data_IF_380794467849
#
_entry.id   IF_380794467849
#
_cell.length_a   1.000
_cell.length_b   1.000
_cell.length_c   1.000
_cell.angle_alpha   90.00
_cell.angle_beta   90.00
_cell.angle_gamma   90.00
#
_symmetry.space_group_name_H-M   'P 1'
#
loop_
_entity.id
_entity.type
_entity.pdbx_description
1 polymer ?
#
# COMPACT_ATOMS: atom_id res chain seq x y z
N UNK A 1 -12.98 6.50 21.58
CA UNK A 1 -13.00 4.96 21.73
C UNK A 1 -11.87 3.92 22.06
N UNK A 2 -12.22 3.62 22.58
CA UNK A 2 -11.35 2.53 23.98
C UNK A 2 -10.41 1.88 22.89
N UNK A 3 -8.97 2.30 22.63
CA UNK A 3 -8.09 1.44 21.65
C UNK A 3 -7.58 -0.28 21.78
N UNK A 4 -8.21 -0.50 23.07
CA UNK A 4 -7.70 -1.64 23.16
C UNK A 4 -8.86 -2.35 22.71
N UNK A 5 -10.27 -1.93 22.24
CA UNK A 5 -11.35 -2.84 21.51
C UNK A 5 -10.78 -2.95 20.16
N UNK A 6 -10.37 -1.86 19.80
CA UNK A 6 -9.79 -1.67 17.97
C UNK A 6 -8.23 -2.66 18.21
N UNK A 7 -7.69 -2.65 18.23
CA UNK A 7 -6.77 -3.42 18.15
C UNK A 7 -7.31 -5.33 18.40
N UNK A 8 -7.85 -5.35 19.13
CA UNK A 8 -8.26 -7.03 18.89
C UNK A 8 -9.36 -7.34 17.44
N UNK A 9 -10.15 -6.43 17.65
CA UNK A 9 -11.36 -6.35 16.27
C UNK A 9 -10.11 -6.21 14.93
N UNK A 10 -9.50 -5.65 14.80
CA UNK A 10 -8.78 -5.41 13.60
C UNK A 10 -7.52 -6.69 13.50
N UNK A 11 -7.05 -7.12 14.49
CA UNK A 11 -6.52 -8.53 14.72
C UNK A 11 -7.43 -9.65 14.20
N UNK A 12 -8.43 -9.68 14.81
CA UNK A 12 -9.35 -10.45 14.48
C UNK A 12 -10.32 -10.58 13.32
N UNK A 13 -10.49 -9.53 13.01
CA UNK A 13 -11.07 -9.44 11.25
C UNK A 13 -10.20 -9.43 10.36
N UNK A 14 -9.02 -9.00 10.46
CA UNK A 14 -7.27 -8.91 9.36
C UNK A 14 -7.40 -10.79 9.55
N UNK A 15 -7.26 -11.44 10.57
CA UNK A 15 -6.23 -12.54 10.65
C UNK A 15 -7.86 -13.71 10.08
N UNK A 16 -9.18 -13.18 10.27
CA UNK A 16 -10.49 -14.00 9.82
C UNK A 16 -10.00 -13.76 8.05
N UNK A 17 -10.56 -12.94 7.55
CA UNK A 17 -11.04 -12.50 6.31
C UNK A 17 -9.18 -13.19 5.35
N UNK A 18 -7.56 -12.82 6.10
CA UNK A 18 -7.10 -13.34 5.23
C UNK A 18 -7.16 -14.84 5.66
N UNK A 19 -7.16 -15.22 6.37
CA UNK A 19 -7.44 -16.84 6.49
C UNK A 19 -8.93 -17.58 5.68
N UNK A 20 -9.81 -16.52 5.59
CA UNK A 20 -10.87 -17.10 4.33
C UNK A 20 -10.38 -16.60 2.58
N UNK A 21 -9.54 -15.55 2.57
CA UNK A 21 -9.02 -15.61 1.17
C UNK A 21 -7.96 -16.88 1.02
N UNK A 22 -7.40 -16.95 2.18
CA UNK A 22 -6.33 -18.17 1.74
C UNK A 22 -7.42 -19.53 1.77
N UNK A 23 -8.44 -19.63 2.67
CA UNK A 23 -9.09 -21.53 2.27
C UNK A 23 -10.04 -21.06 0.66
N UNK A 24 -10.36 -19.70 0.40
CA UNK A 24 -10.86 -19.77 -0.84
C UNK A 24 -10.13 -19.75 -2.34
N UNK A 25 -8.81 -19.95 -1.99
CA UNK A 25 -7.71 -20.14 -2.74
C UNK A 25 -7.30 -21.42 -2.41
N UNK A 26 -7.42 -22.23 -1.82
CA UNK A 26 -7.31 -23.49 -1.50
C UNK A 26 -8.02 -24.52 -2.33
N UNK A 27 -7.07 -25.85 -2.61
CA UNK A 27 -8.10 -26.78 -2.82
C UNK A 27 -8.80 -27.25 -2.05
N UNK A 28 -9.95 -27.44 -2.69
CA UNK A 28 -11.30 -28.15 -2.33
C UNK A 28 -11.65 -29.73 -2.79
N UNK A 29 -10.96 -30.56 -1.87
CA UNK A 29 -11.35 -32.18 -2.20
C UNK A 29 -13.09 -32.36 -3.03
N UNK A 30 -12.60 -33.09 -4.22
CA UNK A 30 -13.90 -33.16 -5.20
C UNK A 30 -15.13 -31.67 -5.48
N UNK A 31 -14.27 -30.65 -5.06
CA UNK A 31 -15.30 -29.14 -5.64
C UNK A 31 -14.35 -28.47 -6.32
N UNK A 32 -12.92 -28.41 -6.12
CA UNK A 32 -12.75 -26.83 -6.65
C UNK A 32 -11.26 -27.35 -6.73
N UNK A 33 -10.56 -27.12 -7.96
CA UNK A 33 -8.96 -27.59 -7.70
C UNK A 33 -8.21 -25.92 -7.14
N UNK A 34 -6.73 -26.23 -6.69
CA UNK A 34 -6.42 -25.09 -5.99
C UNK A 34 -6.29 -24.02 -7.35
N UNK A 35 -6.77 -22.65 -6.78
CA UNK A 35 -6.48 -21.20 -7.63
C UNK A 35 -5.60 -20.74 -7.73
N UNK A 36 -4.74 -21.01 -8.88
CA UNK A 36 -3.36 -20.11 -9.15
C UNK A 36 -4.05 -18.81 -9.21
N UNK A 37 -2.62 -17.76 -9.73
CA UNK A 37 -2.83 -16.50 -10.30
C UNK A 37 -3.21 -16.40 -11.49
N UNK A 38 -5.16 -17.06 -11.31
CA UNK A 38 -5.44 -16.81 -12.67
C UNK A 38 -6.91 -16.13 -12.05
N UNK A 39 -7.69 -15.27 -13.40
CA UNK A 39 -8.76 -14.43 -13.36
C UNK A 39 -10.25 -15.27 -11.84
N UNK A 40 -10.09 -16.41 -11.53
CA UNK A 40 -10.73 -16.83 -11.03
C UNK A 40 -9.95 -16.83 -9.36
N UNK A 41 -8.59 -16.61 -9.59
CA UNK A 41 -7.84 -16.72 -7.96
C UNK A 41 -7.44 -14.93 -7.74
N UNK A 42 -8.38 -13.95 -8.63
CA UNK A 42 -8.14 -12.51 -8.92
C UNK A 42 -9.56 -12.05 -8.36
N UNK A 43 -10.73 -13.15 -8.36
CA UNK A 43 -12.49 -12.66 -8.02
C UNK A 43 -12.50 -12.39 -6.39
N UNK A 44 -12.80 -13.33 -5.88
CA UNK A 44 -13.40 -13.65 -4.44
C UNK A 44 -11.72 -13.68 -3.52
N UNK A 45 -11.34 -14.84 -4.08
CA UNK A 45 -10.57 -14.74 -3.08
C UNK A 45 -9.07 -13.88 -3.21
N UNK A 46 -8.71 -13.44 -3.60
CA UNK A 46 -7.86 -11.58 -4.05
C UNK A 46 -8.27 -10.44 -3.04
N UNK A 47 -9.79 -10.31 -3.17
CA UNK A 47 -10.33 -8.81 -2.77
C UNK A 47 -10.03 -9.03 -1.30
N UNK A 48 -10.91 -10.33 -0.40
CA UNK A 48 -10.96 -11.09 0.66
C UNK A 48 -9.58 -11.04 1.44
N UNK A 49 -8.68 -11.41 0.74
CA UNK A 49 -7.46 -11.61 1.47
C UNK A 49 -6.66 -9.84 1.63
N UNK A 50 -7.21 -9.41 0.23
CA UNK A 50 -6.63 -7.83 0.53
C UNK A 50 -7.57 -6.97 1.66
N UNK A 51 -8.58 -7.70 1.85
CA UNK A 51 -9.37 -6.95 2.99
C UNK A 51 -8.84 -7.04 4.19
N UNK A 52 -8.65 -8.44 4.29
CA UNK A 52 -7.82 -8.29 5.84
C UNK A 52 -6.09 -7.91 5.60
N UNK A 53 -5.76 -7.81 4.67
CA UNK A 53 -4.04 -7.26 4.95
C UNK A 53 -4.62 -5.67 5.47
N UNK A 54 -5.74 -5.15 5.00
CA UNK A 54 -6.23 -3.63 5.08
C UNK A 54 -6.23 -3.54 6.31
N UNK A 55 -7.15 -4.40 7.09
CA UNK A 55 -7.05 -4.23 8.58
C UNK A 55 -5.55 -4.61 9.37
N UNK A 56 -4.99 -5.05 8.67
CA UNK A 56 -3.49 -5.20 9.37
C UNK A 56 -2.69 -3.80 9.07
N UNK A 57 -2.89 -3.17 7.91
CA UNK A 57 -2.16 -1.96 8.01
C UNK A 57 -2.83 -0.71 8.68
N UNK A 58 -3.78 -0.69 9.09
CA UNK A 58 -4.77 0.36 10.09
C UNK A 58 -4.02 -0.47 11.51
N UNK A 59 -4.30 -1.60 11.52
CA UNK A 59 -3.48 -2.18 12.96
C UNK A 59 -2.70 -1.54 13.38
N UNK A 60 -0.88 -1.21 12.58
CA UNK A 60 0.24 -1.09 12.13
C UNK A 60 0.40 -0.15 12.26
N UNK A 61 -0.26 0.86 11.69
CA UNK A 61 -0.59 2.49 12.01
C UNK A 61 -1.34 3.12 12.68
N UNK A 62 -1.86 1.96 13.66
CA UNK A 62 -3.08 2.70 15.19
C UNK A 62 -1.29 2.26 15.62
N UNK A 63 -0.95 1.23 15.94
CA UNK A 63 0.42 1.24 17.16
C UNK A 63 1.17 2.09 16.80
N UNK A 64 1.65 2.36 15.81
CA UNK A 64 2.95 3.05 15.46
C UNK A 64 2.84 4.33 16.04
N UNK A 65 1.23 4.93 15.20
CA UNK A 65 0.87 6.67 15.40
C UNK A 65 0.25 6.88 16.62
N UNK A 66 -0.82 6.14 16.79
CA UNK A 66 -1.16 6.60 17.86
C UNK A 66 -0.81 6.19 19.28
N UNK A 67 0.14 4.78 19.62
CA UNK A 67 0.39 3.86 20.64
C UNK A 67 2.09 4.81 20.96
N UNK A 68 2.47 4.72 20.29
CA UNK A 68 4.23 4.90 19.96
C UNK A 68 4.66 6.03 19.47
N UNK A 69 3.61 7.02 19.29
CA UNK A 69 3.53 8.56 19.00
C UNK A 69 4.15 8.82 17.88
N UNK A 70 4.65 8.16 16.65
CA UNK A 70 6.01 8.03 15.86
C UNK A 70 4.90 8.69 14.90
N UNK A 71 5.24 10.44 14.36
CA UNK A 71 4.74 10.46 13.43
C UNK A 71 5.88 10.41 11.76
N UNK A 72 5.70 10.04 10.91
CA UNK A 72 6.32 9.65 9.95
C UNK A 72 5.94 11.02 8.83
N UNK A 73 6.97 11.84 8.66
CA UNK A 73 6.82 13.39 7.83
C UNK A 73 6.49 12.79 6.75
N UNK A 74 7.64 12.03 6.22
CA UNK A 74 7.45 11.47 4.67
C UNK A 74 5.70 11.47 4.36
N UNK A 75 5.23 10.39 4.80
CA UNK A 75 3.63 10.07 4.97
C UNK A 75 2.59 11.31 5.13
N UNK A 76 3.04 12.13 6.01
CA UNK A 76 2.61 13.15 6.28
C UNK A 76 2.29 14.90 5.46
N UNK A 77 3.59 14.61 4.65
CA UNK A 77 3.83 15.72 3.92
C UNK A 77 3.29 15.19 2.28
N UNK A 78 3.63 14.16 1.62
CA UNK A 78 2.81 13.48 0.61
C UNK A 78 1.90 13.51 0.71
N UNK A 79 0.94 13.23 2.22
CA UNK A 79 -0.84 13.02 1.99
C UNK A 79 -1.33 14.86 2.23
N UNK A 80 -0.54 15.42 2.34
CA UNK A 80 -1.35 16.83 1.98
C UNK A 80 -1.79 17.32 0.47
N UNK A 81 -1.01 16.45 -0.37
CA UNK A 81 -1.51 16.85 -1.68
C UNK A 81 -1.04 15.35 -2.84
N UNK A 82 -2.44 14.75 -2.49
CA UNK A 82 -1.98 13.07 -3.23
C UNK A 82 -2.81 13.23 -4.39
N UNK A 83 -3.33 14.17 -4.65
CA UNK A 83 -3.44 13.92 -6.39
C UNK A 83 -2.64 14.54 -7.58
N UNK A 84 -1.25 15.76 -6.85
CA UNK A 84 -0.75 16.53 -7.45
C UNK A 84 0.80 15.27 -7.51
N UNK A 85 0.76 14.22 -6.25
CA UNK A 85 1.89 13.37 -6.59
C UNK A 85 1.53 11.93 -7.17
N UNK A 86 0.18 11.96 -7.79
CA UNK A 86 -0.54 11.14 -8.22
C UNK A 86 -0.19 11.17 -10.19
N UNK A 87 -0.44 12.35 -10.10
CA UNK A 87 0.06 13.01 -11.61
C UNK A 87 1.36 13.00 -11.91
N UNK A 88 2.36 13.30 -11.13
CA UNK A 88 3.78 14.02 -10.88
C UNK A 88 3.91 11.97 -11.05
N UNK A 89 3.85 11.23 -10.05
CA UNK A 89 4.01 9.81 -10.00
C UNK A 89 3.85 8.91 -11.27
N UNK A 90 2.52 9.37 -12.10
CA UNK A 90 2.51 8.99 -13.22
C UNK A 90 3.47 9.82 -14.22
N UNK A 91 3.69 10.56 -14.59
CA UNK A 91 4.24 11.24 -15.13
C UNK A 91 5.93 10.30 -15.66
N UNK A 92 6.51 10.35 -14.24
CA UNK A 92 7.73 9.94 -13.55
C UNK A 92 7.63 8.38 -14.53
N UNK A 93 6.83 7.41 -13.84
CA UNK A 93 6.53 6.19 -14.34
C UNK A 93 6.54 6.02 -16.52
N UNK A 94 6.11 7.37 -16.93
CA UNK A 94 6.39 7.02 -18.89
C UNK A 94 8.01 7.21 -18.63
N UNK A 95 8.29 8.31 -18.13
CA UNK A 95 9.65 8.45 -18.20
C UNK A 95 10.31 7.27 -18.14
N UNK A 96 10.47 6.84 -16.99
CA UNK A 96 10.85 5.81 -16.14
C UNK A 96 11.12 4.41 -17.45
N UNK A 97 10.00 4.15 -18.06
CA UNK A 97 9.60 2.95 -19.28
C UNK A 97 10.60 3.14 -20.01
N UNK A 98 10.41 4.78 -20.45
CA UNK A 98 11.28 5.10 -21.94
C UNK A 98 13.25 4.55 -21.73
N UNK A 99 13.39 5.27 -20.40
CA UNK A 99 14.43 5.46 -19.88
C UNK A 99 15.62 3.66 -19.44
N UNK A 100 14.81 3.09 -18.55
CA UNK A 100 14.80 2.68 -18.07
C UNK A 100 14.98 0.77 -18.62
N UNK A 101 16.18 0.37 -18.73
CA UNK A 101 15.86 -1.28 -19.54
C UNK A 101 15.27 -2.13 -18.60
N UNK A 102 14.43 -2.89 -18.76
CA UNK A 102 14.03 -4.19 -17.64
C UNK A 102 14.57 -5.02 -16.98
N UNK A 103 16.45 -5.56 -17.69
CA UNK A 103 17.24 -6.18 -17.40
C UNK A 103 18.20 -5.33 -16.07
N UNK A 104 17.96 -4.64 -15.54
CA UNK A 104 18.44 -4.01 -14.66
C UNK A 104 18.68 -5.19 -12.87
N UNK A 105 20.26 -4.98 -12.38
CA UNK A 105 20.31 -5.61 -11.67
C UNK A 105 19.61 -4.65 -10.32
N UNK A 106 19.44 -5.65 -8.88
CA UNK A 106 17.44 -5.06 -8.05
C UNK A 106 18.25 -3.69 -7.15
N UNK A 107 19.74 -3.77 -7.17
CA UNK A 107 20.38 -3.01 -6.72
C UNK A 107 20.50 -1.16 -7.71
N UNK A 108 19.76 -1.20 -8.53
CA UNK A 108 20.08 -0.39 -9.64
C UNK A 108 18.33 -0.06 -9.65
N UNK A 109 17.36 -0.82 -9.83
CA UNK A 109 16.12 -0.74 -9.64
C UNK A 109 15.98 0.05 -7.98
N UNK A 110 16.40 0.01 -7.10
CA UNK A 110 16.40 0.45 -5.89
C UNK A 110 16.87 1.92 -5.86
N UNK A 111 18.02 1.77 -6.50
CA UNK A 111 18.39 3.04 -6.86
C UNK A 111 17.28 4.11 -7.75
N UNK A 112 16.49 3.74 -8.71
CA UNK A 112 15.86 4.51 -9.43
C UNK A 112 14.58 4.64 -8.60
N UNK A 113 14.46 3.50 -8.07
CA UNK A 113 13.02 4.02 -7.07
C UNK A 113 13.32 4.62 -5.89
N UNK A 114 14.41 4.74 -5.31
CA UNK A 114 14.79 5.82 -4.72
C UNK A 114 14.90 7.30 -4.99
N UNK A 115 15.05 7.45 -6.17
CA UNK A 115 15.02 8.76 -6.71
C UNK A 115 13.43 9.35 -6.93
N UNK A 116 12.85 8.51 -8.08
CA UNK A 116 11.48 8.53 -7.81
C UNK A 116 10.82 9.22 -6.72
N UNK A 117 10.98 8.20 -5.51
CA UNK A 117 10.57 8.60 -4.09
C UNK A 117 11.04 9.88 -3.65
N UNK A 118 12.12 10.39 -4.13
CA UNK A 118 13.10 11.32 -3.55
C UNK A 118 12.61 12.71 -4.59
N UNK A 119 11.90 12.48 -5.66
CA UNK A 119 11.11 13.49 -6.90
C UNK A 119 9.77 13.64 -6.28
N UNK A 120 9.31 12.63 -5.86
CA UNK A 120 8.03 13.01 -5.26
C UNK A 120 7.91 13.87 -4.32
N UNK A 121 9.07 13.60 -3.17
CA UNK A 121 9.17 14.00 -1.59
C UNK A 121 9.60 15.39 -1.84
N UNK A 122 10.53 15.44 -2.43
CA UNK A 122 10.78 17.22 -2.54
C UNK A 122 10.17 18.07 -2.94
N UNK A 123 8.82 17.51 -3.94
CA UNK A 123 7.93 18.02 -4.64
C UNK A 123 7.01 18.45 -3.32
N UNK A 124 6.60 17.44 -2.94
CA UNK A 124 5.20 17.36 -1.98
C UNK A 124 6.00 18.45 -0.33
N UNK A 125 7.26 18.23 0.20
CA UNK A 125 7.92 19.54 0.79
C UNK A 125 7.79 20.49 0.54
N UNK A 126 8.37 20.85 -0.98
CA UNK A 126 7.75 22.45 -1.76
C UNK A 126 6.85 22.99 -1.70
N UNK A 127 5.59 22.14 -2.06
CA UNK A 127 4.52 22.44 -2.08
C UNK A 127 3.76 23.23 -0.76
N UNK A 128 4.07 21.82 0.03
CA UNK A 128 3.84 22.28 1.57
C UNK A 128 4.38 23.70 2.20
N UNK A 129 5.50 24.00 2.12
CA UNK A 129 6.44 25.24 2.54
C UNK A 129 5.79 26.04 1.94
N UNK A 130 5.23 26.38 0.11
CA UNK A 130 4.82 27.37 -0.46
C UNK A 130 2.94 27.30 0.27
N UNK A 131 2.19 26.41 1.20
CA UNK A 131 1.27 26.73 1.32
C UNK A 131 0.21 26.28 0.81
N UNK A 132 0.59 25.87 -0.80
CA UNK A 132 -0.55 25.49 -1.82
C UNK A 132 -0.53 23.68 -1.42
N UNK A 133 -2.12 23.86 -0.59
CA UNK A 133 -2.80 22.73 -0.31
C UNK A 133 -3.43 22.45 -1.21
N UNK A 134 -3.74 21.54 -2.59
CA UNK A 134 -5.02 21.04 -3.18
C UNK A 134 -5.18 20.20 -2.80
N UNK A 135 -7.12 20.73 -2.14
CA UNK A 135 -7.60 19.89 -1.63
C UNK A 135 -8.57 18.50 -2.49
N UNK A 136 -8.89 17.18 -2.47
CA UNK A 136 -9.70 16.74 -3.17
C UNK A 136 -11.10 16.72 -2.92
#
# INVERSE_FOLDING_TARGET
>A
LRGGNLIRNCAACGAALCAAGWLLRAEWPGVKAFWYFSQFGMTAPYPVYAAGLCFFTVLAFHLICDRAGFQFPLLTIMGKNPLVLYLLQAALVLVIKVAVPSSLPAWAALAVFAAVLGACYTLAWWLDHKGKIIKV
#
